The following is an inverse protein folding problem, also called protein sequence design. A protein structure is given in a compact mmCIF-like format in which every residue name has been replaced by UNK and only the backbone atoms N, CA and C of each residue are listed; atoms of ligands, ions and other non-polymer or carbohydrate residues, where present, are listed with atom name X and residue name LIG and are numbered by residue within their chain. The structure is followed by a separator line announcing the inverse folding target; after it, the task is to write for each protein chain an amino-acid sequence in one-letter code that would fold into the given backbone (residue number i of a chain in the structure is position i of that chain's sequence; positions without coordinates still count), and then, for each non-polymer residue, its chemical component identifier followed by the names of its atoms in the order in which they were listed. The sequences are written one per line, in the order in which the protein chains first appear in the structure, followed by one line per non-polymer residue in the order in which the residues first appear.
data_IF_027138197061
#
_entry.id   IF_027138197061
#
_cell.length_a   1.000
_cell.length_b   1.000
_cell.length_c   1.000
_cell.angle_alpha   90.00
_cell.angle_beta   90.00
_cell.angle_gamma   90.00
#
_symmetry.space_group_name_H-M   'P 1'
#
loop_
_entity.id
_entity.type
_entity.pdbx_description
1 polymer ?
#
# COMPACT_ATOMS: atom_id res chain seq x y z
N UNK A 1 8.48 7.27 -11.39
CA UNK A 1 8.13 7.35 -9.66
C UNK A 1 8.60 5.84 -8.95
N UNK A 2 9.36 6.24 -7.67
CA UNK A 2 10.04 5.74 -6.96
C UNK A 2 9.67 4.48 -6.00
N UNK A 3 9.80 3.62 -5.38
CA UNK A 3 9.16 2.91 -4.65
C UNK A 3 9.59 3.36 -3.04
N UNK A 4 10.59 4.56 -3.13
CA UNK A 4 10.36 5.23 -2.12
C UNK A 4 8.81 6.07 -1.49
N UNK A 5 8.78 6.75 -2.60
CA UNK A 5 7.64 7.98 -2.47
C UNK A 5 6.20 6.58 -2.49
N UNK A 6 6.17 5.93 -2.97
CA UNK A 6 4.91 4.39 -2.62
C UNK A 6 5.34 4.40 -1.26
N UNK A 7 6.03 4.09 -0.85
CA UNK A 7 6.46 3.65 0.77
C UNK A 7 6.21 4.57 1.88
N UNK A 8 6.34 6.30 1.50
CA UNK A 8 6.47 7.48 1.82
C UNK A 8 4.91 7.65 2.26
N UNK A 9 3.76 7.51 0.94
CA UNK A 9 2.95 7.52 0.60
C UNK A 9 1.82 6.00 1.61
N UNK A 10 2.26 4.91 1.55
CA UNK A 10 1.57 3.94 2.58
C UNK A 10 1.64 4.44 4.05
N UNK A 11 3.20 4.81 4.47
CA UNK A 11 3.43 5.19 5.55
C UNK A 11 2.61 6.46 6.20
N UNK A 12 2.28 7.38 5.52
CA UNK A 12 1.53 8.45 5.94
C UNK A 12 0.00 8.23 6.07
N UNK A 13 -0.72 7.00 5.27
CA UNK A 13 -1.50 6.62 5.28
C UNK A 13 -1.94 5.82 6.60
N UNK A 14 -1.05 4.87 6.49
CA UNK A 14 -1.12 3.74 8.09
C UNK A 14 -0.56 4.80 9.32
N UNK A 15 -0.13 6.20 9.22
CA UNK A 15 0.26 6.94 10.40
C UNK A 15 -1.34 7.58 10.40
N UNK A 16 -1.75 7.55 9.38
CA UNK A 16 -3.61 8.63 9.69
C UNK A 16 -4.48 7.55 10.53
N UNK A 17 -3.85 6.33 9.74
CA UNK A 17 -5.21 5.21 10.70
C UNK A 17 -4.35 4.87 11.54
N UNK A 18 -3.56 5.75 12.69
CA UNK A 18 -3.53 5.64 14.03
C UNK A 18 -1.84 4.51 13.68
N UNK A 19 -1.42 4.09 12.81
CA UNK A 19 -0.35 2.91 12.92
C UNK A 19 0.87 3.74 12.85
N UNK A 20 2.04 3.12 13.96
CA UNK A 20 3.30 3.70 14.36
C UNK A 20 4.13 3.69 13.30
N UNK A 21 4.75 4.83 12.57
CA UNK A 21 5.89 4.80 11.67
C UNK A 21 6.84 3.56 11.98
N UNK A 22 7.08 3.73 12.74
CA UNK A 22 8.08 2.64 13.18
C UNK A 22 7.92 0.73 13.44
N UNK A 23 6.79 0.94 13.23
CA UNK A 23 5.59 -0.81 12.47
C UNK A 23 5.61 -0.52 10.96
N UNK A 24 5.99 0.79 10.46
CA UNK A 24 5.65 0.31 9.21
C UNK A 24 7.02 -0.23 8.33
N UNK A 25 7.53 -1.28 8.73
CA UNK A 25 8.47 -1.98 7.66
C UNK A 25 8.25 -2.52 6.52
N UNK A 26 9.42 -2.43 5.53
CA UNK A 26 8.99 -3.33 4.18
C UNK A 26 8.63 -4.91 3.94
N UNK A 27 9.09 -5.29 5.57
CA UNK A 27 8.69 -6.93 6.02
C UNK A 27 7.61 -7.38 6.98
N UNK A 28 6.74 -5.86 7.20
CA UNK A 28 5.54 -5.71 7.97
C UNK A 28 4.23 -6.21 7.49
N UNK A 29 3.69 -7.01 7.63
CA UNK A 29 2.75 -8.08 7.38
C UNK A 29 1.23 -7.09 7.48
N UNK A 30 0.67 -6.92 6.51
CA UNK A 30 -0.43 -6.22 6.68
C UNK A 30 -1.47 -6.53 7.96
N UNK A 31 -1.70 -8.05 7.55
CA UNK A 31 -2.83 -8.76 8.87
C UNK A 31 -1.92 -9.27 10.32
N UNK A 32 -1.12 -9.50 9.65
CA UNK A 32 -0.27 -10.68 10.96
C UNK A 32 0.26 -9.32 12.11
N UNK A 33 1.03 -8.50 11.76
CA UNK A 33 1.69 -7.61 12.06
C UNK A 33 0.53 -6.06 12.58
N UNK A 34 0.16 -5.55 11.56
CA UNK A 34 -0.87 -4.35 11.80
C UNK A 34 -2.27 -4.90 12.12
N UNK A 35 -2.57 -5.95 11.99
CA UNK A 35 -3.77 -6.76 12.15
C UNK A 35 -5.24 -5.82 11.43
N UNK A 36 -4.88 -5.36 10.43
CA UNK A 36 -5.53 -4.95 9.72
C UNK A 36 -7.17 -5.35 9.39
N UNK A 37 -8.38 -5.00 9.86
CA UNK A 37 -9.14 -5.35 9.20
C UNK A 37 -10.16 -4.77 8.19
N UNK A 38 -10.99 -5.70 7.66
CA UNK A 38 -11.49 -5.69 6.08
C UNK A 38 -11.61 -3.94 5.76
N UNK A 39 -12.28 -3.15 6.88
CA UNK A 39 -12.19 -1.79 6.76
C UNK A 39 -10.92 -0.98 6.20
N UNK A 40 -9.77 -1.20 7.33
CA UNK A 40 -8.72 -0.23 7.27
C UNK A 40 -8.20 -0.96 6.01
N UNK A 41 -8.50 -2.27 5.64
CA UNK A 41 -7.57 -2.59 4.16
C UNK A 41 -8.27 -2.05 3.14
N UNK A 42 -9.57 -1.64 2.95
CA UNK A 42 -10.47 -0.54 2.10
C UNK A 42 -9.89 0.20 1.75
N UNK A 43 -9.80 0.90 3.34
CA UNK A 43 -9.61 2.61 3.13
C UNK A 43 -7.89 2.73 3.04
N UNK A 44 -6.66 1.90 3.36
CA UNK A 44 -5.45 1.91 2.85
C UNK A 44 -5.69 1.96 1.23
N UNK A 45 -6.15 1.28 0.41
CA UNK A 45 -5.93 0.80 -0.93
C UNK A 45 -6.72 1.93 -1.15
N UNK A 46 -7.69 2.75 -0.45
CA UNK A 46 -8.77 3.95 -1.26
C UNK A 46 -7.53 4.96 -1.04
N UNK A 47 -6.78 5.25 -0.01
CA UNK A 47 -5.94 5.93 0.02
C UNK A 47 -4.98 5.83 -1.09
N UNK A 48 -4.59 5.11 -1.34
CA UNK A 48 -3.09 4.43 -2.42
C UNK A 48 -3.93 5.08 -3.31
N UNK A 49 -5.15 4.64 -3.67
CA UNK A 49 -5.90 4.93 -4.83
C UNK A 49 -6.08 6.42 -5.16
N UNK A 50 -6.18 7.50 -4.50
CA UNK A 50 -6.84 8.49 -3.78
C UNK A 50 -5.35 9.73 -4.02
N UNK A 51 -4.23 9.57 -3.84
CA UNK A 51 -3.24 10.00 -3.46
C UNK A 51 -2.08 9.77 -4.79
N UNK A 52 -1.96 8.36 -5.19
CA UNK A 52 -1.11 7.80 -6.18
C UNK A 52 -2.37 7.37 -7.64
N UNK A 53 -3.33 7.60 -7.57
CA UNK A 53 -4.24 7.20 -9.13
C UNK A 53 -4.15 5.66 -8.68
N UNK A 54 -4.09 4.91 -7.98
CA UNK A 54 -3.98 2.87 -8.20
C UNK A 54 -4.31 2.50 -7.52
N UNK A 55 -5.44 1.66 -8.59
CA UNK A 55 -5.87 0.78 -7.12
C UNK A 55 -5.64 -0.55 -7.01
N UNK A 56 -4.90 -0.44 -5.97
CA UNK A 56 -4.75 -1.72 -5.15
C UNK A 56 -5.53 -2.63 -4.84
N UNK A 57 -5.57 -3.92 -5.18
CA UNK A 57 -6.37 -5.03 -4.23
C UNK A 57 -5.57 -5.42 -3.23
N UNK A 58 -5.60 -5.21 -1.75
CA UNK A 58 -5.10 -5.91 -0.42
C UNK A 58 -6.63 -7.11 -0.75
N UNK A 59 -6.09 -8.46 -1.15
CA UNK A 59 -6.63 -9.50 -0.82
C UNK A 59 -6.71 -9.82 0.33
N UNK A 60 -8.11 -10.33 1.22
CA UNK A 60 -8.04 -10.63 3.28
C UNK A 60 -7.58 -11.65 2.75
N UNK A 61 -7.03 -12.76 1.75
CA UNK A 61 -6.76 -14.11 1.67
C UNK A 61 -5.33 -14.57 1.88
N UNK A 62 -4.52 -13.32 1.63
CA UNK A 62 -3.30 -13.30 1.33
C UNK A 62 -2.40 -12.28 2.42
N UNK A 63 -1.37 -12.81 3.31
CA UNK A 63 -0.88 -11.67 4.21
C UNK A 63 0.14 -11.16 2.84
N UNK A 64 -0.02 -9.58 2.79
CA UNK A 64 1.02 -9.25 1.94
C UNK A 64 2.19 -8.05 3.06
N UNK A 65 3.34 -8.08 2.30
CA UNK A 65 4.15 -7.38 3.16
C UNK A 65 4.13 -5.98 2.77
N UNK A 66 4.39 -5.08 3.34
CA UNK A 66 4.10 -3.04 2.79
C UNK A 66 5.34 -3.29 1.33
N UNK A 67 6.44 -4.41 1.73
CA UNK A 67 7.18 -4.10 0.27
C UNK A 67 6.36 -4.57 -0.83
N UNK A 68 5.48 -5.56 -0.70
CA UNK A 68 4.76 -6.46 -1.89
C UNK A 68 3.87 -5.75 -2.36
N UNK A 69 2.98 -4.81 -1.60
CA UNK A 69 2.04 -3.65 -2.09
C UNK A 69 2.81 -2.56 -2.66
N UNK A 70 3.69 -2.16 -1.96
CA UNK A 70 4.88 -1.08 -2.98
C UNK A 70 4.90 -1.75 -4.27
N UNK A 71 5.13 -3.12 -4.36
CA UNK A 71 5.72 -3.52 -5.40
C UNK A 71 4.73 -3.78 -7.01
N UNK A 72 3.74 -3.92 -6.34
CA UNK A 72 1.95 -3.69 -6.77
C UNK A 72 1.87 -2.76 -7.06
N UNK A 73 1.81 -1.45 -6.56
CA UNK A 73 1.98 -0.06 -6.73
C UNK A 73 2.39 0.65 -8.01
N UNK A 74 4.15 0.15 -7.65
CA UNK A 74 4.74 0.18 -9.00
C UNK A 74 4.88 -0.22 -10.19
N UNK A 75 4.06 -1.56 -10.13
CA UNK A 75 3.67 -2.66 -11.35
C UNK A 75 2.76 -2.05 -11.56
N UNK A 76 0.95 -1.89 -10.82
CA UNK A 76 0.23 -1.49 -11.42
C UNK A 76 0.52 0.21 -12.27
N UNK A 77 1.37 1.21 -11.48
CA UNK A 77 1.48 2.30 -12.49
C UNK A 77 1.44 1.95 -13.80
N UNK A 78 0.72 2.63 -14.45
CA UNK A 78 1.30 2.93 -15.99
C UNK A 78 2.42 2.96 -16.25
N UNK A 79 3.57 2.19 -16.37
CA UNK A 79 4.63 3.12 -17.13
C UNK A 79 3.70 3.16 -18.53
N UNK A 80 4.10 4.46 -19.10
CA UNK A 80 3.29 4.75 -19.88
C UNK A 80 3.68 4.04 -21.24
N UNK A 81 2.45 3.19 -21.56
CA UNK A 81 2.75 2.25 -22.31
C UNK A 81 2.28 3.43 -23.63
N UNK A 82 2.77 3.83 -24.40
CA UNK A 82 2.56 4.67 -25.39
C UNK A 82 2.11 3.23 -26.42
N UNK A 83 1.41 3.15 -26.55
CA UNK A 83 0.87 2.34 -27.68
C UNK A 83 -0.16 3.03 -28.88
N UNK A 84 0.52 3.61 -29.32
CA UNK A 84 -0.27 4.11 -30.74
C UNK A 84 -1.18 3.36 -31.27
#
# INVERSE_FOLDING_TARGET
MDTYQVMDTLRAILTDLGIPEETLHENTLLRKDLQLDSTETVEIALGLKRELGIGVKLETRQDMTLAQVCHLVVAAMPASTESG
#
